data_IF_991963734360
#
_entry.id   IF_991963734360
#
_cell.length_a   1.000
_cell.length_b   1.000
_cell.length_c   1.000
_cell.angle_alpha   90.00
_cell.angle_beta   90.00
_cell.angle_gamma   90.00
#
_symmetry.space_group_name_H-M   'P 1'
#
loop_
_entity.id
_entity.type
_entity.pdbx_description
1 polymer ?
#
# COMPACT_ATOMS: atom_id res chain seq x y z
N UNK A 1 -28.42 26.42 18.40
CA UNK A 1 -28.06 25.67 17.60
C UNK A 1 -26.57 25.57 17.35
N UNK A 2 -25.85 24.75 18.36
CA UNK A 2 -24.41 25.25 18.72
C UNK A 2 -23.19 24.86 17.50
N UNK A 3 -22.87 25.62 16.69
CA UNK A 3 -22.15 25.25 15.45
C UNK A 3 -20.53 25.39 16.28
N UNK A 4 -20.55 23.91 16.21
CA UNK A 4 -18.76 23.73 16.76
C UNK A 4 -17.80 24.19 15.66
N UNK A 5 -16.99 25.09 16.76
CA UNK A 5 -15.69 25.62 15.91
C UNK A 5 -14.94 24.53 15.33
N UNK A 6 -15.26 24.10 14.23
CA UNK A 6 -14.03 23.73 13.34
C UNK A 6 -13.03 24.30 13.58
N UNK A 7 -11.62 24.24 13.90
CA UNK A 7 -10.26 24.98 13.91
C UNK A 7 -10.16 24.62 12.63
N UNK A 8 -9.52 25.49 11.93
CA UNK A 8 -9.16 25.99 10.73
C UNK A 8 -7.72 25.05 10.36
N UNK A 9 -7.74 23.80 10.45
CA UNK A 9 -6.93 23.13 10.26
C UNK A 9 -5.75 22.40 9.02
N UNK A 10 -6.30 23.65 7.94
CA UNK A 10 -5.33 23.66 6.65
C UNK A 10 -3.88 23.86 7.22
N UNK A 11 -3.86 25.19 8.07
CA UNK A 11 -2.82 25.20 8.21
C UNK A 11 -1.57 25.25 9.15
N UNK A 12 -2.46 24.28 9.94
CA UNK A 12 -1.91 23.29 11.13
C UNK A 12 -1.81 22.17 10.89
N UNK A 13 -1.78 21.59 10.05
CA UNK A 13 -1.56 20.30 9.31
C UNK A 13 -0.29 20.48 8.89
N UNK A 14 0.29 21.70 8.19
CA UNK A 14 1.52 22.27 7.41
C UNK A 14 2.85 21.75 8.29
N UNK A 15 2.57 21.92 9.47
CA UNK A 15 3.33 21.62 10.43
C UNK A 15 3.68 19.96 10.71
N UNK A 16 2.53 19.32 11.24
CA UNK A 16 2.50 17.88 11.25
C UNK A 16 3.05 16.84 10.40
N UNK A 17 3.69 17.31 9.10
CA UNK A 17 4.23 15.90 8.57
C UNK A 17 5.79 15.98 8.91
N UNK A 18 6.21 17.53 9.32
CA UNK A 18 8.10 17.36 9.43
C UNK A 18 8.37 17.01 10.86
N UNK A 19 7.38 16.24 11.59
CA UNK A 19 8.05 15.55 13.03
C UNK A 19 6.77 13.63 13.09
N UNK A 20 6.51 13.83 12.33
CA UNK A 20 5.68 12.27 12.53
C UNK A 20 6.83 11.09 11.93
N UNK A 21 6.77 10.16 13.02
CA UNK A 21 7.37 9.41 12.28
C UNK A 21 6.54 8.19 12.04
N UNK A 22 6.17 7.66 11.10
CA UNK A 22 5.11 6.11 11.22
C UNK A 22 6.14 5.35 11.52
N UNK A 23 5.01 4.88 12.65
CA UNK A 23 5.89 3.52 13.01
C UNK A 23 4.66 2.02 12.92
N UNK A 24 6.01 1.10 12.01
CA UNK A 24 5.15 -0.33 12.66
C UNK A 24 5.28 -0.42 14.27
N UNK A 25 3.60 -1.08 14.36
CA UNK A 25 3.37 -1.04 15.73
C UNK A 25 3.87 -2.79 15.88
N UNK A 26 5.35 -2.95 16.64
CA UNK A 26 5.22 -3.77 17.05
C UNK A 26 4.96 -3.86 18.51
N UNK A 27 3.42 -3.80 18.53
CA UNK A 27 2.71 -3.84 19.81
C UNK A 27 3.23 -5.34 21.12
N UNK A 28 3.99 -4.93 21.75
CA UNK A 28 4.54 -5.75 23.05
C UNK A 28 2.95 -6.07 24.01
N UNK A 29 2.54 -7.36 23.67
CA UNK A 29 1.26 -7.56 24.55
C UNK A 29 1.99 -8.26 26.00
N UNK A 30 1.82 -7.45 26.86
CA UNK A 30 1.92 -7.87 28.24
C UNK A 30 1.42 -8.90 28.61
N UNK A 31 1.85 -9.98 28.21
CA UNK A 31 1.79 -11.29 28.66
C UNK A 31 1.85 -10.99 30.37
N UNK A 32 0.66 -11.97 30.90
CA UNK A 32 0.49 -12.46 32.04
C UNK A 32 1.31 -13.04 32.30
N UNK A 33 2.56 -13.37 32.97
CA UNK A 33 2.91 -14.77 33.98
C UNK A 33 2.66 -15.15 34.75
N UNK A 34 1.74 -16.18 35.04
CA UNK A 34 0.92 -17.04 36.41
C UNK A 34 2.42 -17.93 36.74
N UNK A 35 3.14 -17.55 37.81
CA UNK A 35 3.74 -18.25 38.64
C UNK A 35 3.33 -18.33 40.40
N UNK A 36 2.89 -19.41 40.89
CA UNK A 36 2.28 -19.49 42.45
C UNK A 36 4.18 -19.32 43.09
N UNK A 37 3.88 -18.60 44.25
CA UNK A 37 4.68 -18.45 45.43
C UNK A 37 3.76 -17.75 46.48
N UNK A 38 3.44 -18.19 47.40
CA UNK A 38 2.86 -17.29 48.84
C UNK A 38 3.48 -16.56 49.58
N UNK A 39 3.25 -15.32 48.93
CA UNK A 39 3.66 -14.29 49.94
C UNK A 39 2.28 -13.69 50.63
N UNK A 40 2.34 -12.83 51.26
CA UNK A 40 1.78 -12.08 52.05
C UNK A 40 0.43 -11.48 51.64
N UNK A 41 -0.30 -11.52 51.78
CA UNK A 41 -1.95 -10.59 51.23
C UNK A 41 -0.77 -9.02 51.60
N UNK A 42 -0.87 -8.63 50.56
CA UNK A 42 -1.20 -6.70 50.44
C UNK A 42 -2.37 -6.75 50.24
N UNK A 43 -2.82 -5.54 50.61
CA UNK A 43 -4.29 -5.15 50.48
C UNK A 43 -4.24 -4.97 48.92
N UNK A 44 -5.24 -5.77 48.16
CA UNK A 44 -5.88 -5.36 47.30
C UNK A 44 -5.55 -3.86 46.40
N UNK A 45 -4.63 -3.56 45.44
CA UNK A 45 -4.97 -2.01 45.48
C UNK A 45 -6.22 -1.86 44.57
N UNK A 46 -6.77 -0.76 45.02
CA UNK A 46 -8.09 -0.10 45.33
C UNK A 46 -7.80 0.01 43.30
N UNK A 47 -9.17 -0.58 42.84
CA UNK A 47 -9.45 -0.56 41.32
C UNK A 47 -9.12 0.85 40.95
N UNK A 48 -8.19 0.48 40.02
CA UNK A 48 -7.53 2.03 38.93
C UNK A 48 -8.59 2.84 38.49
N UNK A 49 -9.09 4.15 38.86
CA UNK A 49 -9.93 4.50 38.57
C UNK A 49 -10.47 4.35 37.10
N UNK A 50 -11.32 3.67 36.11
CA UNK A 50 -11.79 3.75 34.80
C UNK A 50 -11.56 4.98 34.39
N UNK A 51 -10.48 5.20 33.15
CA UNK A 51 -10.41 6.12 32.50
C UNK A 51 -12.26 6.90 31.83
N UNK A 52 -11.65 8.35 32.15
CA UNK A 52 -12.94 9.22 31.73
C UNK A 52 -13.21 9.10 30.32
N UNK A 53 -11.65 9.61 29.63
CA UNK A 53 -11.00 9.70 28.38
C UNK A 53 -12.12 8.60 27.40
N UNK A 54 -13.13 9.21 26.39
CA UNK A 54 -13.46 8.95 25.06
C UNK A 54 -13.77 9.18 24.09
N UNK A 55 -13.58 8.29 23.11
CA UNK A 55 -13.11 8.58 22.06
C UNK A 55 -14.57 7.98 20.82
N UNK A 56 -15.13 9.05 19.85
CA UNK A 56 -15.76 8.61 18.90
C UNK A 56 -16.12 9.34 17.42
N UNK A 57 -16.18 8.71 16.47
CA UNK A 57 -16.82 9.21 15.13
C UNK A 57 -17.87 10.10 14.54
N UNK A 58 -18.30 11.24 15.11
CA UNK A 58 -19.89 11.57 15.36
C UNK A 58 -20.58 11.70 13.97
N UNK A 59 -21.50 12.00 14.06
CA UNK A 59 -22.81 12.27 12.23
C UNK A 59 -22.21 13.60 12.06
N UNK A 60 -21.60 13.22 10.57
CA UNK A 60 -20.91 14.10 9.66
C UNK A 60 -19.41 14.50 9.94
N UNK A 61 -18.78 13.85 10.91
CA UNK A 61 -17.03 13.64 10.42
C UNK A 61 -16.69 13.18 9.81
N UNK A 62 -17.11 12.47 9.01
CA UNK A 62 -16.94 11.80 7.70
C UNK A 62 -16.64 12.74 6.44
N UNK A 63 -16.14 13.70 6.26
CA UNK A 63 -15.63 14.86 5.38
C UNK A 63 -15.58 14.19 3.47
N UNK A 64 -15.67 14.76 2.80
CA UNK A 64 -15.55 14.19 1.67
C UNK A 64 -14.93 15.38 1.03
N UNK A 65 -13.90 15.58 0.23
CA UNK A 65 -13.24 17.04 0.04
C UNK A 65 -14.22 17.46 -1.05
N UNK A 66 -14.20 18.91 -1.24
CA UNK A 66 -15.61 19.44 -2.00
C UNK A 66 -14.91 20.26 -2.89
N UNK A 67 -13.47 20.27 -3.19
CA UNK A 67 -12.12 21.14 -4.24
C UNK A 67 -11.69 19.91 -5.06
N UNK A 68 -12.06 18.93 -4.64
CA UNK A 68 -11.48 18.71 -6.10
C UNK A 68 -12.62 18.51 -6.97
N UNK A 69 -12.11 17.62 -8.86
CA UNK A 69 -12.86 17.89 -9.57
C UNK A 69 -13.34 16.48 -9.90
N UNK A 70 -14.87 16.75 -9.96
CA UNK A 70 -15.97 15.59 -10.47
C UNK A 70 -15.63 14.42 -11.11
N UNK A 71 -14.72 14.61 -11.84
CA UNK A 71 -14.13 13.43 -12.60
C UNK A 71 -13.87 12.77 -12.31
N UNK A 72 -13.10 12.77 -11.28
CA UNK A 72 -11.72 12.36 -9.98
C UNK A 72 -12.04 11.60 -8.52
N UNK A 73 -11.44 10.66 -7.97
CA UNK A 73 -12.31 9.78 -7.11
C UNK A 73 -12.32 10.67 -6.04
N UNK A 74 -13.34 10.24 -5.22
CA UNK A 74 -13.26 10.96 -4.22
C UNK A 74 -12.55 11.03 -2.71
N UNK A 75 -11.95 11.79 -2.11
CA UNK A 75 -11.34 11.73 -0.98
C UNK A 75 -11.76 11.97 -0.01
N UNK A 76 -11.96 11.05 0.96
CA UNK A 76 -12.59 11.58 2.38
C UNK A 76 -11.19 11.74 3.55
N UNK A 77 -11.81 12.63 4.68
CA UNK A 77 -10.94 12.49 5.89
C UNK A 77 -12.80 12.03 7.17
N UNK A 78 -11.51 11.14 7.80
CA UNK A 78 -12.43 10.56 9.11
C UNK A 78 -12.28 12.16 10.43
N UNK A 79 -12.88 12.36 11.39
CA UNK A 79 -12.47 13.11 12.21
C UNK A 79 -12.84 12.45 13.87
N UNK A 80 -11.80 12.02 14.66
CA UNK A 80 -12.62 11.81 15.91
C UNK A 80 -12.42 12.52 16.76
N UNK A 81 -13.68 12.49 17.47
CA UNK A 81 -13.72 13.71 18.81
C UNK A 81 -13.27 12.99 20.19
N UNK A 82 -12.47 13.32 20.82
CA UNK A 82 -11.74 13.34 21.77
C UNK A 82 -12.11 13.88 23.08
N UNK A 83 -12.74 13.30 24.25
CA UNK A 83 -12.91 14.55 25.15
C UNK A 83 -12.33 13.32 26.47
N UNK A 84 -12.96 14.28 27.23
CA UNK A 84 -12.73 14.19 29.14
C UNK A 84 -11.31 13.47 29.15
N UNK A 85 -10.23 13.45 28.74
CA UNK A 85 -8.60 13.07 28.95
C UNK A 85 -8.01 13.79 30.00
N UNK A 86 -7.81 12.36 31.20
CA UNK A 86 -7.42 12.75 32.67
C UNK A 86 -5.94 13.15 32.29
N UNK A 87 -6.77 14.86 33.45
CA UNK A 87 -5.14 15.07 33.45
C UNK A 87 -3.70 14.64 33.85
N UNK A 88 -3.51 13.45 34.27
CA UNK A 88 -2.65 12.30 34.38
C UNK A 88 -2.47 11.16 33.56
N UNK A 89 -3.45 11.71 32.66
CA UNK A 89 -3.15 10.74 31.18
C UNK A 89 -2.55 11.05 29.87
N UNK A 90 -1.97 10.70 29.45
CA UNK A 90 -1.15 11.04 28.31
C UNK A 90 -0.99 10.30 27.14
N UNK A 91 -1.79 11.31 26.12
CA UNK A 91 -2.05 10.41 24.47
C UNK A 91 -0.55 10.33 23.90
N UNK A 92 0.14 8.66 23.17
CA UNK A 92 1.20 8.83 22.91
C UNK A 92 0.87 8.37 21.31
N UNK A 93 -0.41 7.46 21.16
CA UNK A 93 -0.27 7.35 19.34
C UNK A 93 -1.69 7.50 19.14
N UNK A 94 -2.20 8.09 18.01
CA UNK A 94 -3.61 8.59 17.46
C UNK A 94 -3.42 8.11 15.71
N UNK A 95 -4.93 7.29 15.88
CA UNK A 95 -4.79 7.55 14.15
C UNK A 95 -6.16 6.48 14.20
N UNK A 96 -6.33 5.88 13.18
CA UNK A 96 -7.33 4.83 12.65
C UNK A 96 -7.06 3.56 12.49
N UNK A 97 -8.20 2.52 12.15
CA UNK A 97 -7.89 1.13 11.04
C UNK A 97 -9.06 1.00 10.81
N UNK A 98 -9.31 0.57 9.28
CA UNK A 98 -9.79 0.06 8.62
C UNK A 98 -10.11 -1.16 8.49
N UNK A 99 -11.03 -2.24 7.61
CA UNK A 99 -10.78 -3.51 7.38
C UNK A 99 -12.65 -3.48 6.32
N UNK A 100 -12.32 -4.10 5.55
CA UNK A 100 -13.36 -4.43 4.41
C UNK A 100 -14.44 -6.07 4.46
N UNK A 101 -13.85 -6.54 5.63
CA UNK A 101 -14.34 -7.75 6.05
C UNK A 101 -14.62 -7.90 7.80
N UNK A 102 -14.43 -7.15 8.59
CA UNK A 102 -14.81 -6.96 9.90
C UNK A 102 -15.37 -5.60 10.31
N UNK A 103 -16.16 -5.73 10.85
CA UNK A 103 -17.86 -4.33 10.92
C UNK A 103 -16.47 -4.21 12.17
N UNK A 104 -15.97 -4.62 12.85
CA UNK A 104 -15.26 -3.96 14.08
C UNK A 104 -13.47 -4.08 14.31
N UNK A 105 -13.51 -3.39 13.22
CA UNK A 105 -12.01 -3.55 12.74
C UNK A 105 -10.93 -3.11 13.92
N UNK A 106 -9.78 -3.48 14.08
CA UNK A 106 -9.07 -3.90 15.14
C UNK A 106 -7.22 -2.96 14.84
N UNK A 107 -6.00 -2.71 15.17
CA UNK A 107 -4.81 -2.47 14.90
C UNK A 107 -4.31 -3.47 14.61
N UNK A 108 -5.21 -4.84 14.13
CA UNK A 108 -4.24 -5.82 13.31
C UNK A 108 -4.99 -5.92 11.96
N UNK A 109 -5.73 -4.96 11.48
CA UNK A 109 -6.35 -4.93 10.13
C UNK A 109 -5.57 -3.55 9.88
N UNK A 110 -5.62 -2.83 8.10
CA UNK A 110 -5.30 -1.95 8.17
C UNK A 110 -5.35 -0.69 8.76
N UNK A 111 -3.94 0.04 9.32
CA UNK A 111 -3.93 0.93 10.15
C UNK A 111 -2.98 2.38 9.69
N UNK A 112 -3.56 3.33 9.78
CA UNK A 112 -2.69 4.68 9.88
C UNK A 112 -2.71 4.88 11.27
N UNK A 113 -1.63 5.08 11.64
CA UNK A 113 -1.24 5.68 13.16
C UNK A 113 0.10 6.12 13.17
N UNK A 114 0.15 7.67 14.17
CA UNK A 114 0.99 8.80 14.33
C UNK A 114 1.36 8.25 16.00
N UNK A 115 2.85 8.64 15.87
CA UNK A 115 3.52 9.06 17.16
C UNK A 115 3.29 10.63 17.32
N UNK A 116 2.20 10.89 18.19
CA UNK A 116 2.08 12.39 18.55
C UNK A 116 2.46 12.07 20.64
N UNK A 117 2.99 11.59 21.02
CA UNK A 117 3.51 11.93 22.09
C UNK A 117 3.93 13.26 22.36
N UNK A 118 4.91 14.54 21.38
CA UNK A 118 5.72 15.43 21.35
C UNK A 118 4.70 16.57 21.25
N UNK A 119 3.64 15.98 20.50
CA UNK A 119 2.73 17.50 19.88
C UNK A 119 1.51 17.83 20.79
N UNK A 120 2.62 19.30 21.07
CA UNK A 120 1.86 20.26 22.13
C UNK A 120 0.14 20.29 22.10
N UNK A 121 -0.37 20.26 20.54
CA UNK A 121 -2.24 20.48 20.53
C UNK A 121 -2.67 19.68 21.68
N UNK A 122 -2.29 18.29 21.69
CA UNK A 122 -2.56 17.07 22.58
C UNK A 122 -2.10 17.00 24.10
N UNK A 123 -0.79 17.45 24.27
CA UNK A 123 -0.12 17.52 25.69
C UNK A 123 -0.59 18.16 26.44
N UNK A 124 -1.09 19.76 25.89
CA UNK A 124 -1.77 21.20 26.72
C UNK A 124 -2.74 21.27 26.55
N UNK A 125 -3.70 20.38 25.66
CA UNK A 125 -5.36 20.93 25.45
C UNK A 125 -6.24 20.80 26.85
N UNK A 126 -7.12 21.85 26.69
CA UNK A 126 -7.70 22.15 27.90
C UNK A 126 -9.14 21.01 27.76
N UNK A 127 -9.12 19.71 28.42
CA UNK A 127 -10.05 18.89 28.09
C UNK A 127 -11.29 18.96 28.69
N UNK A 128 -11.19 20.11 30.23
CA UNK A 128 -11.89 20.65 30.37
C UNK A 128 -13.02 21.44 30.05
N UNK A 129 -12.33 22.27 28.79
CA UNK A 129 -12.99 23.54 28.36
C UNK A 129 -13.97 22.88 27.08
N UNK A 130 -13.71 21.55 26.21
CA UNK A 130 -14.07 21.49 24.70
C UNK A 130 -13.37 20.13 24.24
N UNK A 131 -14.16 19.59 23.89
CA UNK A 131 -13.48 18.25 22.90
C UNK A 131 -12.47 18.86 22.10
N UNK A 132 -11.81 17.53 22.02
CA UNK A 132 -10.20 17.86 20.72
C UNK A 132 -11.23 17.18 19.42
N UNK A 133 -11.25 17.32 18.18
CA UNK A 133 -11.61 17.33 17.23
C UNK A 133 -10.18 17.15 16.08
N UNK A 134 -9.98 15.91 15.62
CA UNK A 134 -8.89 15.39 14.53
C UNK A 134 -8.94 14.75 13.91
N UNK A 135 -8.33 14.63 12.64
CA UNK A 135 -8.57 13.71 11.64
C UNK A 135 -7.54 11.92 12.48
N UNK A 136 -8.26 11.06 12.09
CA UNK A 136 -7.93 9.74 11.97
C UNK A 136 -7.48 8.99 11.17
N UNK A 137 -8.28 9.56 10.02
CA UNK A 137 -7.58 8.76 8.24
C UNK A 137 -7.98 9.61 7.41
N UNK A 138 -7.54 9.38 6.57
CA UNK A 138 -7.46 9.83 4.82
C UNK A 138 -7.95 8.80 4.26
N UNK A 139 -8.48 8.76 3.47
CA UNK A 139 -9.36 7.92 2.43
C UNK A 139 -9.00 7.78 0.96
N UNK A 140 -7.88 8.00 1.13
CA UNK A 140 -7.39 8.08 -0.62
C UNK A 140 -7.81 6.22 -1.56
N UNK A 141 -8.26 6.74 -2.43
CA UNK A 141 -8.17 5.57 -3.78
C UNK A 141 -9.71 4.56 -3.26
N UNK A 142 -10.45 5.10 -2.67
CA UNK A 142 -11.76 4.12 -2.59
C UNK A 142 -12.42 3.21 -3.58
N UNK A 143 -11.76 1.76 -3.90
CA UNK A 143 -12.46 1.28 -4.36
C UNK A 143 -14.01 1.03 -4.75
N UNK A 144 -14.15 1.07 -6.24
CA UNK A 144 -15.88 1.18 -6.48
C UNK A 144 -16.48 -0.01 -5.67
N UNK A 145 -17.42 0.53 -5.17
CA UNK A 145 -18.75 -0.19 -4.52
C UNK A 145 -18.27 -0.73 -3.33
N UNK A 146 -17.10 -1.18 -2.72
CA UNK A 146 -16.43 -1.22 -1.35
C UNK A 146 -17.03 -0.55 -0.04
N UNK A 147 -17.39 -1.64 0.77
CA UNK A 147 -17.95 -1.09 2.33
C UNK A 147 -16.50 -0.76 3.48
N UNK A 148 -16.26 0.39 3.59
CA UNK A 148 -14.99 0.04 4.27
C UNK A 148 -15.42 0.26 5.94
N UNK A 149 -15.58 0.01 6.92
CA UNK A 149 -16.06 -0.29 8.19
C UNK A 149 -14.15 -0.11 8.61
N UNK A 150 -14.55 1.55 9.76
CA UNK A 150 -13.36 2.34 9.95
C UNK A 150 -13.80 2.56 11.55
N UNK A 151 -12.75 2.49 12.44
CA UNK A 151 -12.77 3.22 13.86
C UNK A 151 -10.98 3.81 14.13
N UNK A 152 -11.63 5.29 14.67
CA UNK A 152 -10.36 5.78 15.20
C UNK A 152 -9.50 5.01 16.45
N UNK A 153 -8.85 4.85 16.56
CA UNK A 153 -7.77 4.80 17.60
C UNK A 153 -6.91 5.52 18.60
N UNK A 154 -6.67 5.21 19.64
CA UNK A 154 -6.46 6.20 20.63
C UNK A 154 -4.95 5.50 21.50
N UNK A 155 -4.21 5.54 21.62
CA UNK A 155 -3.01 5.21 22.72
C UNK A 155 -2.59 6.01 23.47
N UNK A 156 -3.29 5.56 24.78
CA UNK A 156 -2.05 6.63 25.81
C UNK A 156 -1.00 5.52 26.59
N UNK A 157 -0.53 6.74 27.62
CA UNK A 157 0.33 5.97 28.48
C UNK A 157 -0.50 4.67 29.61
N UNK A 158 -2.02 4.81 29.94
CA UNK A 158 -2.87 4.27 30.80
C UNK A 158 -3.24 2.97 29.89
N UNK A 159 -3.38 3.32 28.85
CA UNK A 159 -4.80 2.38 27.76
C UNK A 159 -4.60 2.62 26.17
N UNK A 160 -5.57 1.65 25.89
CA UNK A 160 -5.97 1.63 24.80
C UNK A 160 -7.45 2.07 24.68
N UNK A 161 -7.75 2.80 23.28
CA UNK A 161 -9.05 3.23 23.38
C UNK A 161 -9.50 3.38 21.57
N UNK A 162 -10.70 2.94 21.22
CA UNK A 162 -11.63 2.34 19.67
C UNK A 162 -12.80 3.21 20.10
N UNK A 163 -12.94 4.43 18.72
CA UNK A 163 -14.02 4.40 18.37
C UNK A 163 -14.90 3.65 18.63
N UNK A 164 -16.48 4.12 18.35
CA UNK A 164 -17.17 3.22 17.28
C UNK A 164 -17.05 3.52 16.28
N UNK A 165 -17.39 1.52 15.45
CA UNK A 165 -17.28 1.70 13.84
C UNK A 165 -18.47 2.60 13.08
N UNK A 166 -17.53 3.72 12.22
CA UNK A 166 -18.33 3.63 11.16
C UNK A 166 -17.86 3.39 9.59
N UNK A 167 -19.30 2.71 8.79
CA UNK A 167 -19.47 2.75 7.56
C UNK A 167 -19.28 3.51 6.70
N UNK A 168 -17.94 3.31 5.38
CA UNK A 168 -17.93 4.18 4.26
C UNK A 168 -17.64 3.72 3.27
N UNK A 169 -19.10 4.03 2.00
CA UNK A 169 -19.53 3.67 1.08
C UNK A 169 -18.80 4.19 -0.63
N UNK A 170 -17.94 3.77 -1.15
CA UNK A 170 -17.57 4.57 -2.43
C UNK A 170 -18.43 4.94 -3.15
N UNK A 171 -18.59 5.95 -3.54
CA UNK A 171 -19.54 6.67 -4.17
C UNK A 171 -19.52 6.04 -5.90
N UNK A 172 -18.82 5.57 -6.51
CA UNK A 172 -18.72 4.66 -7.92
C UNK A 172 -19.29 3.10 -7.69
N UNK A 173 -19.74 2.60 -8.57
CA UNK A 173 -20.46 1.37 -8.25
C UNK A 173 -20.93 0.65 -9.68
N UNK A 174 -20.67 1.02 -10.46
CA UNK A 174 -20.43 0.80 -11.76
C UNK A 174 -19.16 -0.27 -11.95
N UNK A 175 -19.92 -1.27 -12.81
CA UNK A 175 -18.90 -2.57 -12.83
C UNK A 175 -18.06 -1.77 -13.44
N UNK A 176 -16.88 -2.76 -14.10
CA UNK A 176 -15.62 -2.50 -14.48
C UNK A 176 -16.00 -2.94 -16.26
N UNK A 177 -15.87 -2.38 -17.31
CA UNK A 177 -15.88 -2.84 -18.16
C UNK A 177 -15.52 -3.52 -18.79
N UNK A 178 -16.79 -5.03 -18.91
CA UNK A 178 -15.84 -6.18 -20.11
C UNK A 178 -14.69 -5.76 -20.79
N UNK A 179 -13.88 -5.91 -21.23
CA UNK A 179 -13.16 -6.69 -22.81
C UNK A 179 -12.67 -7.98 -22.90
N UNK A 180 -12.92 -7.90 -24.02
CA UNK A 180 -13.00 -9.83 -24.21
C UNK A 180 -11.54 -9.83 -24.59
N UNK A 181 -11.01 -8.77 -25.17
CA UNK A 181 -9.81 -8.93 -25.96
C UNK A 181 -8.72 -8.36 -25.56
N UNK A 182 -9.33 -8.04 -24.15
CA UNK A 182 -7.80 -8.19 -23.11
C UNK A 182 -7.12 -8.71 -22.85
N UNK A 183 -5.84 -8.71 -22.82
CA UNK A 183 -4.99 -9.86 -22.70
C UNK A 183 -4.86 -9.91 -20.76
N UNK A 184 -4.63 -11.35 -20.11
CA UNK A 184 -4.86 -11.34 -19.19
C UNK A 184 -3.71 -11.81 -18.87
N UNK A 185 -3.09 -11.54 -17.75
CA UNK A 185 -2.27 -12.17 -17.09
C UNK A 185 -1.82 -12.41 -15.97
N UNK A 186 -1.92 -13.84 -15.34
CA UNK A 186 -1.90 -15.08 -14.53
C UNK A 186 -1.65 -14.17 -13.28
N UNK A 187 -1.83 -14.01 -12.13
CA UNK A 187 -1.21 -13.74 -10.84
C UNK A 187 -0.78 -14.28 -9.94
N UNK A 188 0.29 -14.24 -9.04
CA UNK A 188 0.13 -15.19 -7.67
C UNK A 188 0.74 -14.28 -7.03
N UNK A 189 0.36 -14.27 -5.44
CA UNK A 189 0.74 -13.27 -4.75
C UNK A 189 1.67 -14.12 -3.40
N UNK A 190 2.98 -14.17 -3.60
CA UNK A 190 3.40 -14.98 -2.19
C UNK A 190 3.69 -14.40 -1.29
N UNK A 191 2.59 -14.67 -0.35
CA UNK A 191 2.65 -14.15 1.43
C UNK A 191 3.04 -14.63 1.73
N UNK A 192 4.40 -14.05 2.97
CA UNK A 192 5.55 -14.32 3.96
C UNK A 192 4.64 -14.22 5.36
N UNK A 193 4.85 -14.76 5.62
CA UNK A 193 4.64 -14.61 7.54
C UNK A 193 5.96 -13.94 8.00
N UNK A 194 5.89 -12.94 9.12
CA UNK A 194 6.70 -11.96 9.77
C UNK A 194 7.42 -13.69 10.91
N UNK A 195 8.70 -12.90 11.48
CA UNK A 195 9.72 -13.71 12.08
C UNK A 195 8.58 -14.87 13.29
N UNK A 196 7.27 -14.06 13.79
CA UNK A 196 6.79 -14.37 14.73
C UNK A 196 5.19 -15.80 14.15
N UNK A 197 5.83 -15.73 12.64
CA UNK A 197 4.59 -16.56 12.04
C UNK A 197 3.41 -15.99 11.72
N UNK A 198 2.95 -14.38 11.64
CA UNK A 198 1.82 -14.05 11.65
C UNK A 198 2.07 -13.50 10.26
N UNK A 199 0.45 -13.16 10.01
CA UNK A 199 0.74 -12.54 8.14
C UNK A 199 0.24 -11.20 8.51
N UNK A 200 1.06 -10.46 8.33
CA UNK A 200 0.63 -8.62 8.42
C UNK A 200 0.09 -8.42 7.52
N UNK A 201 -0.32 -9.23 6.14
CA UNK A 201 -0.89 -8.58 4.91
C UNK A 201 -2.23 -9.45 5.24
N UNK A 202 -3.03 -8.96 5.02
CA UNK A 202 -4.66 -10.16 4.80
C UNK A 202 -4.85 -10.28 3.73
N UNK A 203 -5.45 -11.43 3.48
CA UNK A 203 -6.14 -11.62 1.94
C UNK A 203 -6.97 -10.61 1.52
N UNK A 204 -7.33 -9.98 1.79
CA UNK A 204 -8.49 -9.17 1.11
C UNK A 204 -7.45 -7.95 0.90
N UNK A 205 -6.51 -7.30 1.99
CA UNK A 205 -5.98 -6.69 1.01
C UNK A 205 -4.82 -6.76 -0.03
N UNK A 206 -4.76 -7.86 -0.59
CA UNK A 206 -4.40 -8.40 -1.70
C UNK A 206 -4.99 -8.43 -3.15
N UNK A 207 -6.21 -9.13 -2.49
CA UNK A 207 -7.41 -8.59 -3.48
C UNK A 207 -7.93 -7.09 -4.05
N UNK A 208 -7.80 -6.34 -2.57
CA UNK A 208 -7.65 -5.07 -3.56
C UNK A 208 -6.97 -4.22 -3.95
N UNK A 209 -5.47 -4.94 -3.51
CA UNK A 209 -4.55 -4.19 -5.01
C UNK A 209 -4.71 -5.39 -6.28
N UNK A 210 -4.99 -5.98 -6.51
CA UNK A 210 -5.56 -6.70 -7.64
C UNK A 210 -6.71 -6.25 -8.10
N UNK A 211 -7.60 -5.44 -7.79
CA UNK A 211 -9.01 -4.85 -7.87
C UNK A 211 -8.57 -3.56 -8.33
N UNK A 212 -7.90 -2.76 -7.76
CA UNK A 212 -7.59 -1.33 -7.74
C UNK A 212 -6.84 -1.56 -9.11
N UNK A 213 -5.88 -2.36 -9.61
CA UNK A 213 -5.06 -2.49 -10.59
C UNK A 213 -5.58 -2.72 -12.08
N UNK A 214 -6.68 -3.66 -11.92
CA UNK A 214 -7.94 -3.88 -12.86
C UNK A 214 -9.07 -2.59 -13.18
N UNK A 215 -9.15 -1.54 -11.78
CA UNK A 215 -9.80 -0.45 -12.02
C UNK A 215 -8.64 0.54 -12.96
N UNK A 216 -7.64 0.81 -12.50
CA UNK A 216 -6.96 1.86 -13.14
C UNK A 216 -6.39 1.52 -14.46
N UNK A 217 -6.10 0.14 -15.05
CA UNK A 217 -5.67 -0.52 -16.33
C UNK A 217 -6.94 -0.17 -17.25
N UNK A 218 -7.95 -0.50 -16.82
CA UNK A 218 -9.23 -0.56 -16.96
C UNK A 218 -9.84 0.70 -17.49
N UNK A 219 -8.90 1.39 -17.50
CA UNK A 219 -9.56 2.96 -17.29
C UNK A 219 -11.23 3.34 -17.00
N UNK A 220 -11.34 2.54 -15.61
CA UNK A 220 -12.89 2.73 -15.17
C UNK A 220 -13.08 4.04 -14.62
N UNK A 221 -11.88 5.09 -14.20
CA UNK A 221 -12.17 6.23 -13.87
C UNK A 221 -12.26 7.09 -14.83
N UNK A 222 -12.53 6.76 -16.39
CA UNK A 222 -12.24 7.51 -17.36
C UNK A 222 -12.10 9.11 -17.71
N UNK A 223 -11.00 9.49 -16.91
CA UNK A 223 -10.37 11.01 -16.61
C UNK A 223 -9.93 11.62 -18.04
N UNK A 224 -10.17 12.58 -18.57
CA UNK A 224 -9.31 12.91 -19.50
C UNK A 224 -8.02 13.04 -19.80
N UNK A 225 -7.41 12.11 -21.05
CA UNK A 225 -6.32 11.95 -21.11
C UNK A 225 -5.53 10.55 -21.21
N UNK A 226 -6.79 9.97 -20.10
CA UNK A 226 -5.96 8.15 -19.87
C UNK A 226 -6.72 7.32 -20.98
N UNK A 227 -6.23 6.35 -21.36
CA UNK A 227 -6.71 5.30 -21.99
C UNK A 227 -6.70 3.76 -21.12
N UNK A 228 -7.97 3.60 -21.48
CA UNK A 228 -7.84 1.85 -21.10
C UNK A 228 -6.36 1.00 -22.12
N UNK A 229 -6.01 -0.08 -21.26
CA UNK A 229 -4.27 -0.34 -21.49
C UNK A 229 -4.74 -1.86 -22.37
N UNK A 230 -5.69 -2.19 -22.40
CA UNK A 230 -5.92 -3.78 -22.69
C UNK A 230 -5.28 -4.66 -21.60
N UNK A 231 -4.98 -4.57 -20.68
CA UNK A 231 -4.75 -5.55 -19.84
C UNK A 231 -5.56 -6.07 -18.74
N UNK A 232 -5.78 -7.28 -18.10
CA UNK A 232 -6.13 -7.38 -17.17
C UNK A 232 -5.03 -8.18 -16.31
N UNK A 233 -5.45 -8.34 -14.66
CA UNK A 233 -4.46 -8.91 -14.02
C UNK A 233 -5.50 -10.19 -13.50
N UNK A 234 -5.34 -11.57 -13.96
CA UNK A 234 -6.29 -12.81 -13.20
C UNK A 234 -5.57 -13.80 -11.78
N UNK A 235 -6.65 -13.70 -11.19
CA UNK A 235 -5.62 -14.68 -9.74
C UNK A 235 -5.97 -15.88 -10.44
N UNK A 236 -3.85 -16.25 -10.44
CA UNK A 236 -3.99 -17.44 -10.94
C UNK A 236 -4.47 -18.45 -9.59
N UNK A 237 -5.55 -19.93 -10.41
CA UNK A 237 -6.61 -20.55 -9.94
C UNK A 237 -5.74 -22.29 -9.07
N UNK A 238 -4.74 -22.18 -10.04
CA UNK A 238 -4.05 -23.42 -9.49
C UNK A 238 -2.39 -22.97 -9.96
N UNK A 239 -1.40 -23.99 -9.19
CA UNK A 239 0.04 -24.05 -9.18
C UNK A 239 0.45 -24.80 -10.68
N UNK A 240 1.67 -24.79 -10.56
CA UNK A 240 2.29 -24.65 -11.68
C UNK A 240 2.37 -26.37 -11.98
N UNK A 241 2.05 -27.17 -10.93
CA UNK A 241 1.41 -28.74 -11.14
C UNK A 241 0.22 -28.84 -11.47
N UNK A 242 -0.52 -27.96 -11.30
CA UNK A 242 -2.09 -28.29 -11.88
C UNK A 242 -2.68 -28.50 -10.47
N UNK A 243 -2.50 -28.47 -8.98
CA UNK A 243 -3.16 -28.56 -8.02
C UNK A 243 -3.94 -27.16 -7.64
N UNK A 244 -5.69 -27.28 -7.24
CA UNK A 244 -6.06 -25.75 -7.16
C UNK A 244 -5.26 -25.38 -6.08
N UNK A 245 -5.40 -23.94 -6.08
CA UNK A 245 -4.95 -23.13 -4.85
C UNK A 245 -6.28 -22.97 -4.00
N UNK A 246 -5.88 -23.00 -2.42
CA UNK A 246 -6.90 -22.45 -1.20
C UNK A 246 -7.85 -20.79 -1.42
N UNK A 247 -6.76 -20.23 -2.04
CA UNK A 247 -7.41 -18.98 -2.12
C UNK A 247 -6.88 -18.41 -3.55
N UNK A 248 -7.70 -18.36 -4.35
CA UNK A 248 -6.72 -18.04 -5.56
C UNK A 248 -6.09 -16.61 -5.63
N UNK A 249 -4.77 -17.10 -6.81
CA UNK A 249 -4.04 -15.66 -6.80
C UNK A 249 -3.40 -15.64 -5.51
N UNK A 250 -3.47 -16.14 -4.08
CA UNK A 250 -2.52 -16.26 -3.36
C UNK A 250 -1.84 -17.79 -2.58
N UNK A 251 -0.64 -17.50 -2.41
CA UNK A 251 0.24 -18.86 -1.57
C UNK A 251 0.61 -18.73 -0.25
N UNK A 252 0.02 -18.52 0.72
CA UNK A 252 0.08 -18.54 2.31
C UNK A 252 1.58 -19.26 2.22
N UNK A 253 3.20 -18.57 2.29
CA UNK A 253 4.33 -19.20 2.27
C UNK A 253 4.31 -19.61 4.27
N UNK A 254 4.95 -20.84 3.88
CA UNK A 254 5.27 -21.30 5.49
C UNK A 254 6.53 -20.85 6.33
N UNK A 255 7.28 -20.94 5.24
CA UNK A 255 8.86 -19.93 6.02
C UNK A 255 9.10 -18.66 6.04
N UNK A 256 9.14 -17.86 7.11
CA UNK A 256 9.24 -16.72 6.80
C UNK A 256 10.62 -16.20 6.10
N UNK A 257 10.30 -14.93 5.48
CA UNK A 257 11.47 -14.19 4.58
C UNK A 257 11.54 -12.94 4.44
N UNK A 258 12.41 -12.46 4.93
CA UNK A 258 12.71 -11.37 5.25
C UNK A 258 13.75 -10.83 4.19
N UNK A 259 13.82 -9.55 3.78
CA UNK A 259 14.70 -8.73 2.70
C UNK A 259 15.33 -7.34 3.55
N UNK A 260 16.62 -7.69 3.60
CA UNK A 260 17.30 -6.64 4.16
C UNK A 260 18.02 -5.67 2.89
N UNK A 261 17.47 -4.62 2.62
CA UNK A 261 17.68 -3.58 2.01
C UNK A 261 18.63 -2.20 2.17
N UNK A 262 19.77 -2.16 2.78
CA UNK A 262 19.93 -1.10 3.33
C UNK A 262 21.21 -0.54 2.00
N UNK A 263 20.36 0.82 1.97
CA UNK A 263 20.66 2.02 1.19
C UNK A 263 20.17 1.63 -0.25
N UNK A 264 19.09 0.64 -0.75
CA UNK A 264 18.72 0.43 -1.98
C UNK A 264 19.44 -0.24 -2.54
N UNK A 265 20.32 -1.28 -2.55
CA UNK A 265 21.56 -2.18 -2.74
C UNK A 265 20.63 -3.24 -3.21
N UNK A 266 19.62 -4.17 -2.88
CA UNK A 266 18.72 -5.07 -2.83
C UNK A 266 18.91 -6.27 -4.09
N UNK A 267 19.31 -5.08 -5.35
CA UNK A 267 19.54 -5.55 -6.60
C UNK A 267 20.73 -6.34 -6.63
N UNK A 268 21.84 -6.07 -6.07
CA UNK A 268 23.21 -6.53 -6.14
C UNK A 268 23.42 -7.87 -5.81
N UNK A 269 22.49 -8.40 -5.30
CA UNK A 269 22.28 -10.21 -5.07
C UNK A 269 21.02 -10.68 -5.18
N UNK A 270 20.68 -10.26 -6.12
CA UNK A 270 18.97 -10.50 -6.55
C UNK A 270 18.70 -12.08 -6.13
N UNK A 271 19.63 -13.16 -6.98
CA UNK A 271 19.99 -14.50 -6.80
C UNK A 271 19.71 -14.99 -5.69
N UNK A 272 20.23 -14.49 -4.26
CA UNK A 272 20.68 -14.42 -3.07
C UNK A 272 19.15 -13.87 -2.38
N UNK A 273 18.27 -13.56 -2.97
CA UNK A 273 16.58 -12.64 -2.02
C UNK A 273 15.94 -14.01 -2.14
N UNK A 274 15.44 -14.85 -3.34
CA UNK A 274 14.39 -15.72 -2.96
C UNK A 274 14.82 -16.74 -3.38
N UNK A 275 14.49 -18.00 -2.75
CA UNK A 275 15.00 -19.58 -2.99
C UNK A 275 14.18 -19.69 -4.31
N UNK A 276 14.45 -20.44 -5.50
CA UNK A 276 13.72 -21.38 -6.48
C UNK A 276 12.80 -21.57 -6.01
N UNK A 277 12.39 -22.08 -4.57
CA UNK A 277 11.26 -22.54 -4.61
C UNK A 277 10.22 -21.94 -4.11
N UNK A 278 10.53 -20.45 -4.20
CA UNK A 278 9.50 -19.44 -4.19
C UNK A 278 8.99 -18.98 -5.43
N UNK A 279 9.64 -19.24 -6.53
CA UNK A 279 9.99 -18.45 -7.94
C UNK A 279 8.74 -19.64 -8.56
N UNK A 280 7.66 -19.38 -9.04
CA UNK A 280 7.31 -19.87 -10.24
C UNK A 280 7.66 -19.59 -11.47
N UNK A 281 7.38 -21.03 -12.15
CA UNK A 281 7.85 -20.61 -13.83
C UNK A 281 6.80 -18.77 -14.53
N UNK A 282 7.94 -18.15 -14.41
CA UNK A 282 7.16 -16.42 -14.90
C UNK A 282 6.45 -16.32 -16.24
N UNK A 283 6.74 -17.22 -16.45
CA UNK A 283 5.80 -17.58 -18.12
C UNK A 283 4.51 -17.87 -17.62
N UNK A 284 4.14 -18.76 -16.44
CA UNK A 284 2.73 -19.77 -15.76
C UNK A 284 1.96 -18.20 -15.06
N UNK A 285 2.76 -17.62 -14.62
CA UNK A 285 2.21 -16.56 -13.72
C UNK A 285 3.21 -15.71 -13.19
N UNK A 286 2.72 -13.92 -12.92
CA UNK A 286 3.82 -13.28 -12.72
C UNK A 286 3.43 -13.36 -11.38
N UNK A 287 4.80 -13.81 -10.67
CA UNK A 287 5.52 -13.59 -8.95
C UNK A 287 5.17 -12.40 -8.33
N UNK A 288 4.35 -12.28 -7.50
CA UNK A 288 4.64 -11.13 -6.46
C UNK A 288 4.79 -11.51 -5.20
N UNK A 289 6.25 -11.01 -4.90
CA UNK A 289 6.51 -11.11 -3.00
C UNK A 289 5.90 -10.56 -2.61
N UNK A 290 5.52 -10.87 -1.44
CA UNK A 290 5.18 -10.18 -0.30
C UNK A 290 5.59 -9.84 1.21
N UNK A 291 6.48 -9.33 1.41
CA UNK A 291 7.56 -10.37 2.24
C UNK A 291 7.74 -8.73 2.87
N UNK A 292 8.46 -8.78 4.50
CA UNK A 292 9.30 -7.49 5.00
C UNK A 292 10.58 -7.29 4.48
N UNK A 293 10.25 -5.63 3.85
CA UNK A 293 11.55 -5.58 3.88
C UNK A 293 12.00 -4.38 4.61
N UNK A 294 13.07 -4.70 5.41
CA UNK A 294 14.40 -3.92 6.09
C UNK A 294 15.17 -3.01 5.93
N UNK A 295 15.46 -1.80 6.74
CA UNK A 295 15.95 -0.94 6.39
C UNK A 295 15.66 0.24 4.93
N UNK A 296 14.81 -0.35 4.64
CA UNK A 296 14.08 0.78 3.41
C UNK A 296 12.24 0.91 3.65
N UNK A 297 11.87 1.68 4.97
CA UNK A 297 10.78 1.96 5.74
C UNK A 297 9.71 2.82 4.26
N UNK A 298 10.37 3.83 3.50
CA UNK A 298 9.47 4.02 2.41
C UNK A 298 9.73 3.37 1.53
N UNK A 299 9.62 2.08 1.27
CA UNK A 299 10.30 1.79 0.27
C UNK A 299 8.50 0.46 -0.02
N UNK A 300 7.82 0.87 -0.99
CA UNK A 300 6.58 0.70 -0.56
C UNK A 300 6.19 -1.09 -1.43
N UNK A 301 6.91 -0.95 -2.37
CA UNK A 301 7.34 -1.74 -3.47
C UNK A 301 8.10 -2.00 -4.46
N UNK A 302 8.49 -2.96 -5.06
CA UNK A 302 9.92 -2.81 -6.07
C UNK A 302 9.40 -4.01 -7.32
N UNK A 303 10.00 -3.30 -8.59
CA UNK A 303 10.16 -4.44 -9.53
C UNK A 303 10.97 -5.08 -10.11
N UNK A 304 11.40 -6.11 -10.66
CA UNK A 304 12.53 -6.58 -10.94
C UNK A 304 11.78 -6.81 -12.83
N UNK A 305 12.85 -5.41 -13.07
CA UNK A 305 12.07 -4.94 -14.77
C UNK A 305 11.91 -5.84 -15.71
N UNK A 306 11.28 -5.64 -16.73
CA UNK A 306 11.26 -6.17 -18.51
C UNK A 306 12.15 -6.52 -18.96
N UNK A 307 12.59 -7.32 -19.66
CA UNK A 307 13.41 -7.64 -19.93
C UNK A 307 13.30 -7.88 -21.95
N UNK A 308 14.19 -7.81 -22.74
CA UNK A 308 13.81 -7.53 -24.21
C UNK A 308 15.16 -8.01 -25.08
N UNK A 309 14.88 -8.60 -25.97
CA UNK A 309 16.18 -8.83 -27.23
C UNK A 309 17.07 -7.30 -27.30
N UNK A 310 17.91 -7.58 -26.97
CA UNK A 310 19.27 -6.02 -27.62
C UNK A 310 18.86 -4.76 -28.41
N UNK A 311 17.81 -5.60 -29.70
CA UNK A 311 17.59 -4.81 -30.29
C UNK A 311 16.00 -4.39 -30.83
N UNK A 312 15.20 -5.41 -30.14
CA UNK A 312 13.87 -4.34 -29.73
C UNK A 312 13.62 -4.02 -28.43
N UNK A 313 14.81 -3.53 -27.25
CA UNK A 313 14.91 -3.19 -25.84
C UNK A 313 13.90 -1.35 -25.89
N UNK A 314 13.04 -1.74 -25.39
CA UNK A 314 12.67 0.18 -24.90
C UNK A 314 13.90 0.69 -24.24
N UNK A 315 13.95 2.29 -24.45
CA UNK A 315 14.95 2.99 -23.12
C UNK A 315 13.82 3.20 -22.04
N UNK A 316 14.82 3.32 -21.41
CA UNK A 316 14.46 2.93 -19.61
C UNK A 316 14.34 1.12 -19.37
N UNK A 317 14.30 0.17 -20.02
CA UNK A 317 14.31 -0.73 -20.40
C UNK A 317 15.56 -1.57 -20.17
N UNK A 318 15.51 -3.11 -20.07
CA UNK A 318 16.87 -4.02 -19.82
C UNK A 318 17.09 -5.14 -20.94
N UNK A 319 18.00 -5.05 -21.38
CA UNK A 319 18.54 -6.40 -22.56
C UNK A 319 18.17 -7.79 -21.54
N UNK A 320 18.09 -8.67 -21.84
CA UNK A 320 17.53 -9.91 -21.52
C UNK A 320 19.28 -10.40 -21.50
N UNK A 321 19.28 -11.18 -20.18
CA UNK A 321 20.75 -12.38 -19.66
C UNK A 321 20.92 -13.26 -19.57
N UNK A 322 21.21 -14.46 -19.66
CA UNK A 322 21.09 -15.58 -18.98
C UNK A 322 20.90 -15.55 -17.48
N UNK A 323 20.09 -16.38 -17.17
CA UNK A 323 19.89 -16.27 -15.24
C UNK A 323 18.94 -14.70 -14.70
N UNK A 324 18.87 -14.08 -15.62
CA UNK A 324 17.46 -12.65 -15.54
C UNK A 324 16.12 -13.60 -15.40
N UNK A 325 15.61 -12.90 -14.43
CA UNK A 325 14.53 -13.12 -13.77
C UNK A 325 13.37 -11.69 -13.50
N UNK A 326 11.97 -11.92 -13.90
CA UNK A 326 11.06 -10.51 -13.55
C UNK A 326 10.00 -11.26 -12.24
N UNK A 327 9.31 -10.36 -11.89
CA UNK A 327 8.62 -10.39 -10.68
C UNK A 327 8.54 -8.91 -10.34
N UNK A 328 7.60 -8.60 -8.77
CA UNK A 328 7.16 -8.06 -8.00
C UNK A 328 7.55 -8.29 -6.85
N UNK A 329 8.16 -7.33 -5.99
CA UNK A 329 8.03 -7.27 -4.48
C UNK A 329 6.87 -6.24 -4.40
N UNK A 330 6.09 -6.59 -2.84
CA UNK A 330 5.24 -5.68 -2.17
C UNK A 330 6.14 -5.92 -0.48
N UNK A 331 6.44 -4.66 -0.20
CA UNK A 331 6.78 -4.13 1.49
C UNK A 331 5.71 -4.86 2.83
N UNK A 332 5.36 -5.87 3.04
CA UNK A 332 4.70 -6.15 4.16
C UNK A 332 4.28 -5.07 5.31
N UNK A 333 5.63 -4.36 5.36
CA UNK A 333 5.64 -3.46 6.55
C UNK A 333 4.33 -2.27 6.51
N UNK A 334 4.40 -1.91 4.88
CA UNK A 334 4.03 -0.85 3.94
C UNK A 334 2.92 -1.37 3.76
N UNK A 335 2.38 -2.54 3.38
CA UNK A 335 1.14 -2.47 3.02
C UNK A 335 0.12 -3.18 3.41
N UNK A 336 0.02 -2.93 4.92
CA UNK A 336 -0.75 -3.27 6.15
C UNK A 336 -1.22 -1.60 6.45
N UNK A 337 -0.65 -0.88 5.84
CA UNK A 337 -1.03 0.90 6.28
C UNK A 337 -1.61 0.81 5.26
N UNK A 338 -2.49 1.89 5.65
CA UNK A 338 -3.99 2.63 4.83
C UNK A 338 -3.03 3.08 3.79
N UNK A 339 -4.10 2.85 2.83
CA UNK A 339 -3.55 4.41 1.62
C UNK A 339 -2.71 3.91 0.96
N UNK A 340 -2.19 2.26 0.86
CA UNK A 340 -0.90 1.76 0.16
C UNK A 340 -1.37 0.60 -0.96
N UNK A 341 -3.07 0.75 -1.81
CA UNK A 341 -3.40 0.02 -2.49
C UNK A 341 -3.01 0.11 -3.76
N UNK A 342 -2.73 0.91 -4.52
CA UNK A 342 -2.14 1.38 -5.36
C UNK A 342 -0.55 0.44 -5.68
N UNK A 343 -0.05 0.07 -4.56
CA UNK A 343 1.41 -0.47 -5.08
C UNK A 343 1.27 -1.46 -6.19
N UNK A 344 0.55 -2.13 -6.00
CA UNK A 344 0.70 -3.42 -7.15
C UNK A 344 0.43 -3.05 -8.33
N UNK A 345 -0.54 -1.87 -8.79
CA UNK A 345 -0.55 -1.30 -9.98
C UNK A 345 0.86 -0.54 -10.70
N UNK A 346 0.86 0.43 -9.59
CA UNK A 346 2.33 1.19 -10.22
C UNK A 346 3.60 0.04 -10.47
N UNK A 347 3.66 -0.85 -9.55
CA UNK A 347 4.68 -1.93 -10.10
C UNK A 347 4.52 -2.70 -11.50
N UNK A 348 3.75 -3.24 -11.33
CA UNK A 348 3.00 -3.55 -12.60
C UNK A 348 3.42 -2.82 -13.74
N UNK A 349 3.31 -1.18 -14.01
CA UNK A 349 3.73 -0.36 -14.89
C UNK A 349 5.04 -0.50 -15.27
N UNK A 350 5.87 -0.50 -14.07
CA UNK A 350 7.34 -0.74 -14.34
C UNK A 350 7.11 -2.35 -14.91
N UNK A 351 7.02 -3.03 -14.49
CA UNK A 351 6.54 -4.91 -15.77
C UNK A 351 6.56 -4.82 -16.80
N UNK A 352 5.32 -4.07 -17.25
CA UNK A 352 5.04 -3.53 -18.31
C UNK A 352 6.11 -2.39 -19.03
N UNK A 353 6.99 -1.94 -18.68
CA UNK A 353 7.76 -1.23 -19.39
C UNK A 353 7.69 0.19 -19.17
N UNK A 354 6.96 0.79 -17.97
CA UNK A 354 7.34 2.65 -17.87
C UNK A 354 7.77 3.04 -17.09
N UNK A 355 8.37 3.86 -16.80
CA UNK A 355 8.84 4.63 -15.80
C UNK A 355 8.20 5.91 -14.54
N UNK A 356 8.66 6.16 -14.09
CA UNK A 356 7.85 7.48 -13.07
C UNK A 356 8.05 8.93 -14.13
N UNK A 357 6.85 9.12 -14.13
CA UNK A 357 6.41 10.29 -14.77
C UNK A 357 7.04 11.43 -13.89
N UNK A 358 7.99 11.23 -13.02
CA UNK A 358 9.06 12.39 -13.05
C UNK A 358 10.44 12.39 -13.17
N UNK A 359 11.09 11.08 -13.73
CA UNK A 359 11.91 10.74 -14.46
C UNK A 359 13.23 12.06 -15.12
N UNK A 360 14.04 12.68 -14.57
CA UNK A 360 14.85 13.51 -15.19
C UNK A 360 15.18 12.71 -16.70
N UNK A 361 14.76 13.73 -17.77
CA UNK A 361 14.52 13.27 -18.85
C UNK A 361 13.33 12.75 -19.62
N UNK A 362 12.58 12.57 -18.53
CA UNK A 362 11.17 12.26 -19.11
C UNK A 362 10.93 10.78 -18.88
N UNK A 363 9.58 9.97 -18.92
CA UNK A 363 9.24 8.74 -19.05
C UNK A 363 9.53 8.02 -20.45
N UNK A 364 9.53 8.39 -21.28
CA UNK A 364 9.60 8.18 -22.77
C UNK A 364 8.20 8.20 -23.37
N UNK A 365 7.19 8.99 -22.92
CA UNK A 365 5.65 8.76 -23.21
C UNK A 365 5.82 10.58 -23.55
N UNK A 366 5.46 10.92 -24.63
CA UNK A 366 5.32 12.65 -25.09
C UNK A 366 4.47 13.60 -24.66
N UNK A 367 2.71 12.18 -24.33
CA UNK A 367 1.69 12.87 -23.57
C UNK A 367 2.32 13.17 -22.48
N UNK A 368 3.04 12.50 -21.41
CA UNK A 368 3.19 12.18 -19.90
C UNK A 368 3.57 14.12 -19.33
N UNK A 369 2.57 14.79 -18.65
CA UNK A 369 3.47 15.85 -18.45
C UNK A 369 4.70 15.97 -17.25
N UNK A 370 5.86 16.29 -17.47
CA UNK A 370 7.11 15.83 -16.12
C UNK A 370 6.55 17.06 -15.46
N UNK A 371 7.17 16.74 -14.09
CA UNK A 371 7.25 17.67 -13.00
C UNK A 371 8.70 17.27 -12.43
N UNK A 372 9.14 18.46 -12.00
CA UNK A 372 10.30 18.45 -11.08
C UNK A 372 9.85 17.87 -9.71
N UNK A 373 10.84 16.86 -9.25
CA UNK A 373 9.47 15.92 -7.84
C UNK A 373 10.06 16.89 -6.95
N UNK A 374 11.80 17.02 -6.90
CA UNK A 374 12.46 17.26 -5.83
C UNK A 374 12.03 19.22 -5.92
N UNK A 375 11.71 19.99 -6.27
CA UNK A 375 11.05 21.19 -6.10
C UNK A 375 9.76 20.94 -5.41
N UNK A 376 8.76 19.78 -6.20
CA UNK A 376 7.58 19.87 -5.33
C UNK A 376 7.90 19.38 -3.69
N UNK A 377 8.35 18.14 -3.37
CA UNK A 377 8.79 17.48 -2.27
C UNK A 377 8.90 19.25 -1.21
N UNK A 378 10.22 20.38 -1.93
CA UNK A 378 10.81 21.02 -1.13
C UNK A 378 9.25 22.14 -1.03
N UNK A 379 8.87 22.16 -2.42
CA UNK A 379 7.46 23.09 -1.96
C UNK A 379 6.25 22.27 -1.11
N UNK A 380 6.16 21.36 -0.75
CA UNK A 380 4.84 20.94 -0.27
C UNK A 380 5.62 19.96 1.28
N UNK A 381 6.41 20.01 1.57
CA UNK A 381 7.09 19.91 3.08
C UNK A 381 6.48 18.62 3.49
N UNK A 382 6.07 17.92 2.61
CA UNK A 382 5.13 16.54 3.32
C UNK A 382 3.09 16.52 2.79
N UNK A 383 2.87 17.69 2.65
CA UNK A 383 1.64 18.14 3.13
C UNK A 383 0.85 17.37 2.11
N UNK A 384 -0.19 17.13 1.89
CA UNK A 384 -1.51 16.23 1.15
C UNK A 384 -1.48 17.29 -0.05
N UNK A 385 -1.10 17.11 -1.29
CA UNK A 385 -1.09 18.36 -2.68
C UNK A 385 -1.42 17.06 -3.70
N UNK A 386 -2.52 17.71 -4.10
CA UNK A 386 -2.65 16.85 -5.58
C UNK A 386 -2.29 17.61 -6.88
N UNK A 387 -1.95 18.60 -6.69
CA UNK A 387 -1.59 19.56 -7.93
C UNK A 387 0.09 18.95 -8.42
N UNK A 388 0.37 19.19 -9.40
CA UNK A 388 1.89 19.45 -9.97
C UNK A 388 1.72 20.68 -10.59
N UNK A 389 3.43 21.33 -10.93
CA UNK A 389 3.86 22.34 -11.51
C UNK A 389 4.50 21.86 -12.84
N UNK A 390 3.76 21.83 -14.23
CA UNK A 390 4.64 21.12 -15.49
C UNK A 390 6.33 21.81 -15.72
N UNK A 391 6.86 21.05 -15.76
CA UNK A 391 8.66 21.29 -15.54
C UNK A 391 9.00 22.01 -16.75
N UNK A 392 7.88 22.06 -17.58
CA UNK A 392 8.65 23.07 -19.11
C UNK A 392 7.54 23.68 -19.59
N UNK A 393 6.14 23.63 -19.12
CA UNK A 393 4.99 24.87 -19.23
C UNK A 393 5.26 25.83 -18.23
N UNK A 394 5.61 25.29 -17.42
CA UNK A 394 5.19 26.21 -15.79
C UNK A 394 3.58 25.86 -15.59
N UNK A 395 2.51 25.50 -16.25
CA UNK A 395 1.32 25.23 -16.09
C UNK A 395 0.76 24.01 -15.01
N UNK A 396 -0.08 24.63 -14.00
CA UNK A 396 -0.23 23.33 -13.13
C UNK A 396 -1.58 22.43 -13.56
N UNK A 397 -1.22 21.36 -13.21
CA UNK A 397 -2.36 20.31 -13.34
C UNK A 397 -2.42 19.00 -12.14
N UNK A 398 -3.63 18.20 -11.94
CA UNK A 398 -3.59 17.31 -11.35
C UNK A 398 -2.95 16.27 -11.48
N UNK A 399 -2.17 15.97 -10.78
CA UNK A 399 -1.20 14.29 -10.59
C UNK A 399 -2.76 13.37 -10.54
N UNK A 400 -2.69 12.69 -11.70
CA UNK A 400 -3.39 11.41 -11.88
C UNK A 400 -2.84 10.45 -12.57
N UNK A 401 -1.34 10.23 -13.03
CA UNK A 401 -0.74 8.76 -13.34
C UNK A 401 -0.56 8.11 -12.38
N UNK A 402 -0.78 6.54 -12.47
CA UNK A 402 -0.51 5.52 -11.65
C UNK A 402 0.93 5.48 -11.55
N UNK A 403 2.21 6.01 -12.60
CA UNK A 403 3.46 6.32 -12.28
C UNK A 403 4.19 7.40 -11.72
N UNK A 404 3.11 8.24 -10.89
CA UNK A 404 3.59 9.00 -9.60
C UNK A 404 4.14 8.64 -8.31
N UNK A 405 4.67 8.84 -7.45
CA UNK A 405 4.84 8.75 -5.76
C UNK A 405 4.17 9.49 -4.77
N UNK A 406 4.32 10.54 -5.27
CA UNK A 406 3.32 11.60 -4.37
C UNK A 406 2.21 11.32 -4.28
N UNK A 407 0.84 12.64 -3.38
CA UNK A 407 -0.33 12.36 -2.81
C UNK A 407 -0.77 12.19 -4.13
N UNK A 408 -1.31 11.57 -5.10
CA UNK A 408 -1.67 11.71 -6.62
C UNK A 408 -3.32 10.81 -6.69
N UNK A 409 -3.84 11.50 -8.36
CA UNK A 409 -5.57 10.71 -7.99
C UNK A 409 -5.16 9.25 -8.36
N UNK A 410 -4.11 9.18 -8.99
CA UNK A 410 -3.20 7.48 -9.73
C UNK A 410 -4.58 6.68 -10.51
N UNK A 411 -5.47 7.37 -11.32
CA UNK A 411 -6.16 6.57 -11.75
C UNK A 411 -6.11 5.84 -12.88
N UNK A 412 -5.36 6.00 -13.66
CA UNK A 412 -4.88 5.38 -15.25
C UNK A 412 -3.81 5.57 -15.79
N UNK A 413 -3.46 5.88 -17.05
CA UNK A 413 -1.96 5.80 -18.31
C UNK A 413 -2.16 6.31 -18.96
N UNK A 414 -1.41 7.05 -19.63
CA UNK A 414 -1.85 8.29 -20.86
C UNK A 414 -1.67 7.18 -22.06
N UNK A 415 -2.15 7.78 -23.40
CA UNK A 415 -2.01 6.67 -24.50
C UNK A 415 -0.55 6.51 -24.55
N UNK A 416 0.47 7.41 -24.92
CA UNK A 416 1.56 6.81 -25.29
C UNK A 416 2.53 6.06 -23.87
N UNK A 417 1.69 5.67 -22.54
CA UNK A 417 2.05 4.43 -22.15
C UNK A 417 1.29 3.34 -22.17
N UNK A 418 0.09 3.34 -22.76
CA UNK A 418 -0.46 2.36 -23.41
C UNK A 418 0.26 1.61 -24.66
N UNK A 419 0.56 2.56 -25.63
CA UNK A 419 1.72 1.75 -26.43
C UNK A 419 2.83 0.96 -26.21
N UNK A 420 3.22 1.83 -25.02
CA UNK A 420 4.71 1.44 -24.77
C UNK A 420 4.04 -0.40 -23.68
N UNK A 421 3.23 -0.28 -23.01
CA UNK A 421 2.64 -1.67 -21.98
C UNK A 421 2.28 -2.68 -23.13
N UNK A 422 1.50 -1.81 -24.52
CA UNK A 422 1.47 -3.03 -25.62
C UNK A 422 2.34 -3.79 -26.23
N UNK A 423 3.63 -2.94 -26.28
CA UNK A 423 4.75 -3.04 -26.82
C UNK A 423 5.74 -4.27 -26.28
N UNK A 424 5.44 -3.91 -24.86
CA UNK A 424 6.29 -4.53 -23.92
C UNK A 424 5.87 -6.37 -23.66
N UNK A 425 4.43 -6.08 -24.03
CA UNK A 425 3.38 -7.71 -23.91
C UNK A 425 4.00 -8.41 -25.05
N UNK A 426 4.61 -8.08 -26.47
CA UNK A 426 4.63 -8.88 -27.79
C UNK A 426 6.51 -8.95 -27.49
N UNK A 427 6.64 -7.63 -26.71
CA UNK A 427 8.85 -8.17 -27.37
C UNK A 427 9.32 -8.39 -26.06
N UNK A 428 8.66 -8.39 -24.43
CA UNK A 428 9.58 -8.58 -23.47
C UNK A 428 9.24 -10.28 -22.94
N UNK A 429 10.38 -10.91 -22.56
CA UNK A 429 10.56 -12.05 -21.91
C UNK A 429 9.44 -12.09 -20.50
N UNK A 430 9.27 -13.19 -20.00
CA UNK A 430 8.70 -13.60 -18.88
C UNK A 430 7.15 -12.39 -18.45
N UNK A 431 7.05 -12.53 -19.44
CA UNK A 431 4.95 -12.05 -19.51
C UNK A 431 4.14 -13.61 -19.54
N UNK A 432 3.85 -13.69 -18.38
CA UNK A 432 2.92 -14.98 -18.68
C UNK A 432 1.53 -14.46 -19.36
N UNK A 433 0.93 -16.17 -20.09
CA UNK A 433 0.01 -15.65 -20.76
C UNK A 433 0.18 -16.35 -22.20
N UNK A 434 -0.73 -15.97 -22.85
CA UNK A 434 -1.09 -16.20 -24.31
C UNK A 434 0.19 -15.17 -25.17
N UNK A 435 0.90 -14.19 -24.64
CA UNK A 435 1.49 -12.85 -25.15
C UNK A 435 2.96 -13.22 -24.05
N UNK A 436 4.03 -12.65 -24.70
CA UNK A 436 5.08 -13.16 -24.86
C UNK A 436 5.99 -13.30 -25.83
N UNK A 437 7.52 -13.41 -25.71
CA UNK A 437 8.15 -14.24 -26.86
C UNK A 437 8.17 -15.69 -26.78
N UNK A 438 7.57 -15.71 -28.20
CA UNK A 438 7.65 -17.58 -28.16
C UNK A 438 8.46 -18.57 -28.27
N UNK A 439 10.03 -17.86 -28.00
CA UNK A 439 10.50 -18.50 -27.71
C UNK A 439 11.72 -18.15 -26.50
N UNK A 440 11.04 -18.03 -25.39
CA UNK A 440 11.46 -17.32 -24.57
C UNK A 440 12.13 -18.58 -23.67
N UNK A 441 13.89 -18.25 -23.34
CA UNK A 441 14.64 -19.86 -22.45
C UNK A 441 13.70 -20.35 -21.43
N UNK A 442 13.48 -21.89 -21.16
CA UNK A 442 12.64 -21.97 -20.34
C UNK A 442 13.44 -21.90 -19.08
N UNK A 443 13.17 -21.56 -18.24
CA UNK A 443 13.50 -21.16 -17.22
C UNK A 443 13.55 -23.14 -16.20
N UNK A 444 14.59 -24.05 -16.88
CA UNK A 444 14.54 -25.47 -16.24
C UNK A 444 13.16 -26.02 -15.91
N UNK A 445 12.90 -26.43 -17.58
CA UNK A 445 11.72 -27.48 -17.40
C UNK A 445 11.84 -28.66 -17.39
N UNK A 446 12.29 -29.14 -15.93
CA UNK A 446 12.45 -30.09 -15.35
C UNK A 446 12.91 -30.60 -13.97
N UNK A 447 12.10 -31.54 -13.21
CA UNK A 447 12.54 -31.70 -11.54
C UNK A 447 14.10 -31.74 -11.23
N UNK A 448 14.60 -30.97 -11.06
CA UNK A 448 16.35 -31.19 -10.36
C UNK A 448 15.76 -31.87 -9.32
N UNK A 449 16.24 -32.94 -9.37
CA UNK A 449 16.32 -33.45 -8.23
C UNK A 449 17.54 -33.25 -7.43
N UNK A 450 17.78 -32.94 -5.63
CA UNK A 450 18.13 -32.10 -5.21
C UNK A 450 19.76 -33.04 -5.20
N UNK A 451 20.60 -32.39 -5.27
CA UNK A 451 22.19 -32.85 -5.35
C UNK A 451 22.41 -31.64 -4.44
N UNK A 452 22.28 -31.96 -2.75
CA UNK A 452 22.61 -31.56 -1.63
C UNK A 452 24.24 -32.53 -1.72
N UNK A 453 25.82 -31.38 -2.04
CA UNK A 453 26.40 -31.89 -1.71
C UNK A 453 26.54 -32.01 -0.09
N UNK A 454 26.97 -32.87 0.26
CA UNK A 454 27.38 -33.68 1.70
C UNK A 454 28.29 -32.14 2.72
N UNK A 455 27.64 -31.30 3.50
CA UNK A 455 28.36 -31.10 4.95
C UNK A 455 27.12 -29.89 5.17
N UNK A 456 26.61 -29.82 6.54
CA UNK A 456 25.95 -28.84 7.29
C UNK A 456 26.99 -28.53 7.47
N UNK A 457 26.81 -26.78 7.93
CA UNK A 457 27.41 -25.46 8.24
C UNK A 457 26.64 -25.33 9.57
N UNK A 458 26.90 -25.11 10.47
CA UNK A 458 26.18 -25.52 11.95
C UNK A 458 25.63 -23.87 12.48
#
# INVERSE_FOLDING_TARGET
MFRMKRSNNVGMCDALLHVCKSVMCALFLFGAASCDDDDPVEPEPDPEPTSTFKIHIGEGNIVRWEELPDDYPPVYTANLVMEDLPADEKILYMGGCYSIGDTVPDISDCTLIYDISDFDTFQNWDWEAEPLIWWCMYFFHPLPGTTYYLRGYVQTDKGEYYSNTVAIRSSFTEPLAENPDAYEIPVVFHLFPDAEGNYPVKDWLIQEQLDYANHVYGNYYNVPGQAETGVRFVAATHTPDGTPLETPGIVHEKEAVEINDPAGQMFDSINDIIDDAYLWDMEYALNVWVCPIKNAEDLAGRTLSPFFDADERLEGCNTYEPGAFAGIFLNSNVQSQANNVQTFAHEAGHFLGLEHVFEPGGDYCDDTRWYDREVHLEYTQGAIDFIRMDGTTGETFWSDNVMDYDYSFMTGFTPDQVERIQYTLRHAYFIPGEAGKEEAPALRSAPQTRKFGKNPVR
#
